data_IF_893855026370
#
_entry.id   IF_893855026370
#
_cell.length_a   1.000
_cell.length_b   1.000
_cell.length_c   1.000
_cell.angle_alpha   90.00
_cell.angle_beta   90.00
_cell.angle_gamma   90.00
#
_symmetry.space_group_name_H-M   'P 1'
#
loop_
_entity.id
_entity.type
_entity.pdbx_description
1 polymer ?
#
# COMPACT_ATOMS: atom_id res chain seq x y z
N UNK A 1 8.44 3.47 -26.64
CA UNK A 1 7.78 2.29 -26.07
C UNK A 1 6.42 2.99 -25.54
N UNK A 2 5.09 1.97 -26.35
CA UNK A 2 3.59 2.58 -26.15
C UNK A 2 3.60 1.91 -24.81
N UNK A 3 3.68 2.80 -23.66
CA UNK A 3 3.18 2.72 -21.84
C UNK A 3 1.72 1.90 -22.12
N UNK A 4 1.02 0.72 -22.46
CA UNK A 4 0.12 0.28 -22.10
C UNK A 4 -0.99 0.27 -21.13
N UNK A 5 -1.78 1.23 -21.13
CA UNK A 5 -2.71 2.24 -20.64
C UNK A 5 -3.67 1.26 -19.95
N UNK A 6 -3.43 0.58 -18.67
CA UNK A 6 -4.25 -0.34 -17.59
C UNK A 6 -5.52 0.96 -17.62
N UNK A 7 -6.76 0.06 -17.79
CA UNK A 7 -7.87 0.86 -17.16
C UNK A 7 -8.56 -0.28 -15.82
N UNK A 8 -8.93 0.41 -14.60
CA UNK A 8 -9.62 0.03 -13.28
C UNK A 8 -10.63 0.53 -13.07
N UNK A 9 -11.50 0.01 -12.68
CA UNK A 9 -13.53 0.44 -12.42
C UNK A 9 -12.76 0.86 -10.83
N UNK A 10 -12.87 1.66 -10.19
CA UNK A 10 -12.74 2.08 -9.11
C UNK A 10 -13.85 1.06 -7.78
N UNK A 11 -14.68 0.42 -8.30
CA UNK A 11 -15.73 -0.24 -7.82
C UNK A 11 -15.48 -1.58 -7.54
N UNK A 12 -14.83 -2.06 -8.83
CA UNK A 12 -13.98 -3.43 -8.07
C UNK A 12 -12.53 -3.28 -7.33
N UNK A 13 -11.82 -2.72 -7.16
CA UNK A 13 -10.67 -2.59 -6.55
C UNK A 13 -11.53 -2.58 -4.81
N UNK A 14 -12.57 -1.33 -4.67
CA UNK A 14 -12.81 -1.30 -3.73
C UNK A 14 -13.72 -2.44 -2.87
N UNK A 15 -14.18 -3.00 -3.75
CA UNK A 15 -14.45 -4.64 -3.37
C UNK A 15 -13.73 -5.99 -3.10
N UNK A 16 -12.62 -5.57 -3.90
CA UNK A 16 -11.46 -6.81 -3.72
C UNK A 16 -10.84 -6.77 -2.83
N UNK A 17 -10.77 -5.25 -2.18
CA UNK A 17 -9.96 -4.64 -0.61
C UNK A 17 -11.17 -5.08 0.32
N UNK A 18 -12.04 -5.39 0.44
CA UNK A 18 -12.87 -5.31 1.27
C UNK A 18 -12.91 -7.00 1.29
N UNK A 19 -12.51 -7.59 0.30
CA UNK A 19 -13.16 -9.26 0.62
C UNK A 19 -11.64 -9.53 0.70
N UNK A 20 -10.45 -9.24 0.89
CA UNK A 20 -8.99 -9.31 1.02
C UNK A 20 -8.57 -9.21 2.88
N UNK A 21 -9.25 -7.67 3.22
CA UNK A 21 -9.35 -7.21 4.04
C UNK A 21 -10.01 -8.62 5.34
N UNK A 22 -11.24 -8.52 5.11
CA UNK A 22 -12.24 -9.74 5.39
C UNK A 22 -11.33 -10.96 5.60
N UNK A 23 -11.05 -11.36 4.76
CA UNK A 23 -10.37 -12.78 4.87
C UNK A 23 -8.96 -12.80 5.81
N UNK A 24 -8.38 -11.42 5.81
CA UNK A 24 -7.27 -11.37 6.72
C UNK A 24 -7.20 -11.45 7.97
N UNK A 25 -8.75 -10.47 8.43
CA UNK A 25 -9.34 -10.71 9.65
C UNK A 25 -9.84 -11.99 10.23
N UNK A 26 -10.26 -12.74 9.26
CA UNK A 26 -10.85 -14.16 9.69
C UNK A 26 -9.95 -15.26 10.22
N UNK A 27 -8.60 -14.61 9.26
CA UNK A 27 -7.30 -15.72 9.49
C UNK A 27 -6.21 -15.86 10.64
N UNK A 28 -5.88 -14.10 10.63
CA UNK A 28 -5.23 -13.43 11.83
C UNK A 28 -5.88 -13.10 13.27
N UNK A 29 -7.15 -12.58 12.92
CA UNK A 29 -7.91 -11.62 14.11
C UNK A 29 -7.78 -10.39 13.85
N UNK A 30 -8.00 -9.39 15.05
CA UNK A 30 -8.05 -7.70 14.80
C UNK A 30 -6.70 -7.28 14.64
N UNK A 31 -6.06 -8.09 15.16
CA UNK A 31 -4.38 -7.56 15.54
C UNK A 31 -3.31 -8.58 14.84
N UNK A 32 -2.93 -7.81 13.76
CA UNK A 32 -1.65 -8.59 13.57
C UNK A 32 0.01 -8.13 13.49
N UNK A 33 0.72 -8.55 13.39
CA UNK A 33 1.98 -8.16 13.33
C UNK A 33 2.91 -7.86 12.69
N UNK A 34 3.67 -6.55 12.26
CA UNK A 34 4.27 -6.22 10.51
C UNK A 34 5.87 -6.47 11.39
N UNK A 35 6.83 -7.11 10.80
CA UNK A 35 8.03 -7.20 11.57
C UNK A 35 9.02 -6.45 10.69
N UNK A 36 8.79 -5.70 9.68
CA UNK A 36 9.73 -4.83 9.15
C UNK A 36 8.79 -3.62 8.91
N UNK A 37 9.30 -2.49 9.76
CA UNK A 37 9.13 -0.96 9.93
C UNK A 37 9.37 -0.39 8.31
N UNK A 38 10.72 -0.01 8.11
CA UNK A 38 11.41 0.44 6.86
C UNK A 38 11.58 -0.38 6.07
N UNK A 39 11.08 0.57 4.87
CA UNK A 39 11.22 0.09 3.38
C UNK A 39 11.93 1.05 2.78
N UNK A 40 12.42 0.85 1.34
CA UNK A 40 13.05 1.21 0.47
C UNK A 40 11.91 1.76 -0.08
N UNK A 41 11.94 3.00 -0.75
CA UNK A 41 11.03 3.88 -1.51
C UNK A 41 11.43 4.57 -2.98
N UNK A 42 10.77 3.86 -3.65
CA UNK A 42 11.29 4.65 -5.14
C UNK A 42 10.35 5.26 -5.64
N UNK A 43 10.59 6.69 -6.26
CA UNK A 43 10.60 7.85 -6.69
C UNK A 43 9.65 7.51 -7.68
N UNK A 44 8.51 8.11 -8.19
CA UNK A 44 7.92 7.40 -9.18
C UNK A 44 8.45 7.86 -10.42
N UNK A 45 9.23 9.04 -10.83
CA UNK A 45 10.30 8.82 -11.61
C UNK A 45 11.33 7.65 -12.40
N UNK A 46 11.59 7.25 -11.12
CA UNK A 46 12.76 6.31 -11.26
C UNK A 46 11.28 4.52 -11.13
N UNK A 47 10.32 4.47 -10.26
CA UNK A 47 9.82 3.36 -10.23
C UNK A 47 8.64 2.29 -11.40
N UNK A 48 8.93 3.18 -12.71
CA UNK A 48 7.95 2.63 -13.90
C UNK A 48 9.46 2.28 -14.80
N UNK A 49 10.77 2.88 -14.64
CA UNK A 49 11.68 2.70 -15.86
C UNK A 49 12.26 1.18 -15.76
N UNK A 50 11.69 0.22 -15.82
CA UNK A 50 12.11 -1.31 -15.54
C UNK A 50 13.10 -1.86 -16.23
N UNK A 51 13.78 -0.80 -16.43
CA UNK A 51 15.42 -1.47 -17.95
C UNK A 51 16.14 -0.76 -17.12
N UNK A 52 16.08 0.34 -16.09
CA UNK A 52 17.11 0.94 -15.60
C UNK A 52 17.46 0.50 -14.04
N UNK A 53 18.62 0.55 -13.32
CA UNK A 53 18.94 0.72 -11.85
C UNK A 53 18.28 1.91 -11.33
N UNK A 54 17.20 2.17 -10.02
CA UNK A 54 16.71 2.92 -9.62
C UNK A 54 17.76 3.93 -8.92
N UNK A 55 18.03 5.05 -9.11
CA UNK A 55 19.06 5.72 -8.70
C UNK A 55 18.48 6.53 -7.48
N UNK A 56 17.76 6.52 -7.17
CA UNK A 56 17.16 7.37 -6.16
C UNK A 56 16.37 6.50 -5.16
N UNK A 57 16.91 5.72 -4.17
CA UNK A 57 16.14 5.14 -3.69
C UNK A 57 16.19 6.05 -2.08
N UNK A 58 14.90 6.55 -1.59
CA UNK A 58 14.40 7.24 -0.20
C UNK A 58 14.20 5.77 0.68
N UNK A 59 14.21 6.02 2.09
CA UNK A 59 14.01 5.54 3.00
C UNK A 59 12.31 5.74 3.75
N UNK A 60 10.99 4.55 3.78
CA UNK A 60 9.98 4.62 4.12
C UNK A 60 9.61 3.66 5.38
N UNK A 61 8.89 4.44 6.16
CA UNK A 61 8.58 3.96 7.61
C UNK A 61 6.92 3.93 7.90
N UNK A 62 6.76 2.02 7.33
CA UNK A 62 4.99 2.26 8.07
C UNK A 62 4.61 2.36 8.98
N UNK A 63 5.32 2.65 10.38
CA UNK A 63 4.31 3.59 10.88
C UNK A 63 4.14 5.29 11.17
N UNK A 64 4.97 5.64 10.23
CA UNK A 64 4.75 6.83 10.04
C UNK A 64 3.57 7.03 8.99
N UNK A 65 3.73 6.15 7.84
CA UNK A 65 2.41 6.19 6.93
C UNK A 65 1.22 5.45 7.97
N UNK A 66 1.00 4.77 8.84
CA UNK A 66 0.04 4.37 9.53
C UNK A 66 -0.55 5.67 10.45
N UNK A 67 0.47 5.95 11.02
CA UNK A 67 0.04 6.83 11.79
C UNK A 67 -0.56 8.50 11.22
N UNK A 68 0.18 9.05 10.22
CA UNK A 68 -0.37 9.79 9.25
C UNK A 68 -1.77 9.30 8.84
N UNK A 69 -2.13 7.86 7.99
CA UNK A 69 -3.24 7.99 7.66
C UNK A 69 -4.57 7.71 8.62
N UNK A 70 -3.89 7.14 10.28
CA UNK A 70 -5.03 6.92 10.63
C UNK A 70 -6.15 8.66 11.37
N UNK A 71 -5.36 9.31 11.09
CA UNK A 71 -6.14 10.75 11.02
C UNK A 71 -7.41 11.11 10.30
N UNK A 72 -7.67 10.00 9.40
CA UNK A 72 -8.31 9.90 8.19
C UNK A 72 -9.86 9.31 9.03
N UNK A 73 -9.91 8.33 9.85
CA UNK A 73 -10.70 7.81 10.59
C UNK A 73 -11.76 9.00 11.39
N UNK A 74 -10.74 10.16 11.90
CA UNK A 74 -11.85 11.04 12.55
C UNK A 74 -11.93 12.21 11.25
N UNK A 75 -11.21 12.66 10.37
CA UNK A 75 -10.89 13.21 9.83
C UNK A 75 -11.36 12.70 7.86
N UNK A 76 -12.29 12.30 7.22
CA UNK A 76 -12.49 11.70 6.48
C UNK A 76 -12.27 12.61 5.35
N UNK A 77 -13.00 14.08 4.85
CA UNK A 77 -12.64 15.19 4.24
C UNK A 77 -11.37 15.49 3.89
N UNK A 78 -10.13 15.31 5.27
CA UNK A 78 -8.57 15.92 4.77
C UNK A 78 -7.91 14.55 4.14
N UNK A 79 -8.33 13.84 3.36
CA UNK A 79 -7.51 13.00 2.30
C UNK A 79 -6.93 13.94 1.19
N UNK A 80 -5.65 13.58 1.41
CA UNK A 80 -4.56 13.89 0.31
C UNK A 80 -4.32 12.69 -0.72
N UNK A 81 -3.82 13.46 -1.89
CA UNK A 81 -3.11 12.21 -3.14
C UNK A 81 -1.92 11.22 -2.67
N UNK A 82 -1.20 11.91 -1.46
CA UNK A 82 -0.44 10.81 -0.83
C UNK A 82 -0.93 9.90 0.06
N UNK A 83 -2.11 10.21 0.72
CA UNK A 83 -2.49 9.00 1.09
C UNK A 83 -3.00 7.46 0.60
N UNK A 84 -3.04 7.45 -0.26
CA UNK A 84 -3.31 6.17 -1.07
C UNK A 84 -1.71 6.06 -1.36
N UNK A 85 -0.89 6.56 -1.30
CA UNK A 85 0.28 6.50 -1.59
C UNK A 85 0.78 5.25 -0.04
N UNK A 86 0.77 6.04 1.35
CA UNK A 86 0.43 5.51 2.25
C UNK A 86 -0.32 3.94 2.60
N UNK A 87 -1.25 4.13 2.33
CA UNK A 87 -1.68 2.76 2.54
C UNK A 87 -1.47 1.57 1.40
N UNK A 88 -1.08 1.93 0.01
CA UNK A 88 -0.37 0.95 -0.67
C UNK A 88 1.14 0.15 0.12
N UNK A 89 1.95 0.81 0.58
CA UNK A 89 3.11 0.33 1.35
C UNK A 89 2.43 -0.43 2.41
N UNK A 90 1.52 -0.10 3.68
CA UNK A 90 1.31 -0.91 4.08
C UNK A 90 0.39 -2.45 3.25
N UNK A 91 -0.41 -2.52 2.81
CA UNK A 91 -1.07 -3.25 1.92
C UNK A 91 0.07 -4.43 1.19
N UNK A 92 1.39 -3.55 0.71
CA UNK A 92 2.57 -4.15 0.29
C UNK A 92 3.26 -4.79 1.32
N UNK A 93 3.34 -4.19 2.46
CA UNK A 93 3.85 -5.13 3.68
C UNK A 93 2.96 -5.97 4.27
N UNK A 94 1.83 -5.94 3.78
CA UNK A 94 0.67 -7.17 4.47
C UNK A 94 0.72 -8.37 2.97
N UNK A 95 0.74 -7.62 2.32
CA UNK A 95 1.25 -9.19 0.95
C UNK A 95 2.44 -9.90 0.95
N UNK A 96 3.58 -8.96 1.42
CA UNK A 96 4.83 -9.72 1.77
C UNK A 96 5.00 -10.46 2.78
N UNK A 97 4.18 -10.28 3.49
CA UNK A 97 4.41 -10.96 5.51
C UNK A 97 3.46 -12.26 5.29
N UNK A 98 2.29 -12.04 4.86
CA UNK A 98 0.74 -13.26 5.11
C UNK A 98 0.65 -12.88 3.43
N UNK A 99 1.58 -13.98 2.70
CA UNK A 99 1.44 -14.01 1.25
C UNK A 99 -0.10 -15.52 1.18
N UNK A 100 -0.76 -15.94 2.23
CA UNK A 100 -1.63 -16.45 2.58
C UNK A 100 -3.05 -16.00 3.02
N UNK A 101 -3.47 -15.16 2.26
CA UNK A 101 -4.82 -14.77 2.18
C UNK A 101 -5.65 -15.70 1.34
N UNK A 102 -5.17 -17.02 1.68
CA UNK A 102 -6.17 -18.29 0.87
C UNK A 102 -5.33 -19.72 1.39
#
# INVERSE_FOLDING_TARGET
METDQMKVKIDDLEKILILLFSQLRENVGDVLEINNDFYWDIPAEDLYNAYEEPKKLTLGQLSDDLNEIKRLIASPDEAISYDLKRISNIIKSLGNENPIAF
#
